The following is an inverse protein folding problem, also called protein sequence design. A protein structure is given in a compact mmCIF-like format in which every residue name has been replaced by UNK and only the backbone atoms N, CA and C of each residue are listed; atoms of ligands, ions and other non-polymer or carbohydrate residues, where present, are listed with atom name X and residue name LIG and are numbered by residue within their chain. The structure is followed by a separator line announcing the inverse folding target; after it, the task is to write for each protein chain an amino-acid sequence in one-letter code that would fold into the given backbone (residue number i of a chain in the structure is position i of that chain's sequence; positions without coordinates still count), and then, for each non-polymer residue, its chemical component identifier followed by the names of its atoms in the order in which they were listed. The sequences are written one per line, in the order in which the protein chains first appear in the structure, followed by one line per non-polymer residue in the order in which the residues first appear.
data_IF_928541638469
#
_entry.id   IF_928541638469
#
_cell.length_a   1.000
_cell.length_b   1.000
_cell.length_c   1.000
_cell.angle_alpha   90.00
_cell.angle_beta   90.00
_cell.angle_gamma   90.00
#
_symmetry.space_group_name_H-M   'P 1'
#
loop_
_entity.id
_entity.type
_entity.pdbx_description
1 polymer ?
#
# COMPACT_ATOMS: atom_id res chain seq x y z
N UNK A 1 -17.80 37.32 -13.57
CA UNK A 1 -17.68 36.62 -11.82
C UNK A 1 -16.89 38.13 -11.36
N UNK A 2 -17.43 39.08 -10.35
CA UNK A 2 -16.85 40.38 -10.13
C UNK A 2 -15.38 39.50 -9.32
N UNK A 3 -14.27 39.94 -8.68
CA UNK A 3 -12.99 39.92 -7.99
C UNK A 3 -13.39 39.78 -6.71
N UNK A 4 -14.31 40.86 -5.92
CA UNK A 4 -14.99 40.30 -4.74
C UNK A 4 -15.86 39.38 -4.85
N UNK A 5 -16.83 38.79 -5.69
CA UNK A 5 -17.14 37.75 -5.40
C UNK A 5 -16.77 36.19 -5.34
N UNK A 6 -15.38 36.32 -6.90
CA UNK A 6 -14.66 35.12 -5.93
C UNK A 6 -13.84 35.18 -4.81
N UNK A 7 -13.28 36.62 -3.82
CA UNK A 7 -12.78 36.37 -3.12
C UNK A 7 -13.47 35.81 -1.46
N UNK A 8 -14.54 36.04 -1.76
CA UNK A 8 -15.87 35.49 -1.33
C UNK A 8 -16.23 34.14 -0.92
N UNK A 9 -16.20 33.73 -2.01
CA UNK A 9 -16.48 32.37 -2.65
C UNK A 9 -15.16 31.48 -2.08
N UNK A 10 -13.79 32.12 -2.49
CA UNK A 10 -12.57 31.45 -1.71
C UNK A 10 -12.49 31.16 -0.35
N UNK A 11 -12.92 32.49 0.34
CA UNK A 11 -12.76 32.01 1.79
C UNK A 11 -14.00 31.29 2.36
N UNK A 12 -15.28 31.45 1.73
CA UNK A 12 -16.15 29.97 1.75
C UNK A 12 -15.55 28.89 1.59
N UNK A 13 -14.73 28.48 0.52
CA UNK A 13 -14.69 26.70 0.58
C UNK A 13 -13.38 27.14 1.17
N UNK A 14 -12.16 26.99 1.32
CA UNK A 14 -11.51 27.21 2.30
C UNK A 14 -11.94 26.78 3.90
N UNK A 15 -12.69 27.71 3.91
CA UNK A 15 -13.59 27.42 5.68
C UNK A 15 -13.94 25.84 5.51
N UNK A 16 -14.20 25.95 4.52
CA UNK A 16 -15.22 24.39 4.84
C UNK A 16 -14.13 23.57 4.39
N UNK A 17 -13.21 23.34 3.71
CA UNK A 17 -12.03 22.53 3.57
C UNK A 17 -11.56 22.26 4.94
N UNK A 18 -10.99 23.16 5.36
CA UNK A 18 -10.39 23.34 6.76
C UNK A 18 -11.21 22.33 8.28
N UNK A 19 -12.91 22.70 7.98
CA UNK A 19 -13.33 21.95 8.85
C UNK A 19 -13.42 20.57 8.40
N UNK A 20 -13.76 19.75 6.90
CA UNK A 20 -13.55 18.78 6.42
C UNK A 20 -12.13 17.83 7.18
N UNK A 21 -11.14 18.86 6.53
CA UNK A 21 -9.74 18.17 7.30
C UNK A 21 -9.46 17.61 8.78
N UNK A 22 -10.09 18.85 9.06
CA UNK A 22 -10.48 18.79 10.48
C UNK A 22 -10.78 17.22 11.26
N UNK A 23 -11.74 17.03 10.76
CA UNK A 23 -12.70 15.86 10.37
C UNK A 23 -12.11 14.75 10.13
N UNK A 24 -10.97 14.84 9.26
CA UNK A 24 -10.27 13.61 8.69
C UNK A 24 -9.01 13.35 9.62
N UNK A 25 -8.44 13.88 9.78
CA UNK A 25 -7.28 14.00 11.22
C UNK A 25 -8.17 13.42 12.12
N UNK A 26 -9.33 13.80 12.74
CA UNK A 26 -9.73 13.26 13.80
C UNK A 26 -10.15 11.48 13.81
N UNK A 27 -10.99 11.58 12.42
CA UNK A 27 -11.32 9.87 12.56
C UNK A 27 -9.91 8.94 12.12
N UNK A 28 -8.66 9.57 11.24
CA UNK A 28 -7.59 9.36 11.04
C UNK A 28 -6.99 8.52 12.80
N UNK A 29 -6.56 9.52 13.17
CA UNK A 29 -6.16 8.93 14.92
C UNK A 29 -7.51 8.23 15.42
N UNK A 30 -8.53 8.11 15.40
CA UNK A 30 -9.49 6.81 15.68
C UNK A 30 -9.26 5.74 15.22
N UNK A 31 -9.13 5.25 13.99
CA UNK A 31 -8.57 4.31 13.15
C UNK A 31 -7.13 3.96 13.59
N UNK A 32 -5.91 4.37 13.92
CA UNK A 32 -5.12 4.45 14.34
C UNK A 32 -5.08 4.01 15.52
N UNK A 33 -6.01 3.83 16.30
CA UNK A 33 -5.97 4.04 18.22
C UNK A 33 -6.56 2.62 17.88
N UNK A 34 -7.65 2.56 16.87
CA UNK A 34 -8.47 0.78 17.25
C UNK A 34 -7.26 0.52 16.54
N UNK A 35 -6.41 0.23 15.51
CA UNK A 35 -5.56 -0.48 14.76
C UNK A 35 -4.16 -0.61 16.08
N UNK A 36 -3.77 -0.01 16.52
CA UNK A 36 -2.80 0.12 17.84
C UNK A 36 -3.33 -1.00 18.50
N UNK A 37 -4.57 -1.01 19.03
CA UNK A 37 -5.26 -1.65 20.09
C UNK A 37 -5.61 -3.29 19.54
N UNK A 38 -5.67 -3.49 18.25
CA UNK A 38 -5.66 -4.87 16.92
C UNK A 38 -4.33 -5.84 17.67
N UNK A 39 -3.64 -4.44 17.05
CA UNK A 39 -1.86 -5.08 17.51
C UNK A 39 -1.29 -5.38 18.59
N UNK A 40 -2.07 -4.69 19.84
CA UNK A 40 -1.34 -5.08 21.11
C UNK A 40 -2.11 -6.54 21.54
N UNK A 41 -3.49 -6.77 21.54
CA UNK A 41 -4.09 -7.95 21.46
C UNK A 41 -3.55 -8.77 20.65
N UNK A 42 -3.05 -9.00 19.47
CA UNK A 42 -2.05 -9.81 18.43
C UNK A 42 -1.07 -10.24 19.31
N UNK A 43 -0.33 -9.17 20.03
CA UNK A 43 0.86 -9.32 20.68
C UNK A 43 1.12 -10.19 21.64
N UNK A 44 0.36 -10.19 22.74
CA UNK A 44 -0.64 -10.77 24.16
C UNK A 44 -0.72 -12.24 23.33
N UNK A 45 -1.83 -12.65 22.53
CA UNK A 45 -2.32 -13.39 22.29
C UNK A 45 -0.94 -14.17 21.48
N UNK A 46 0.23 -14.15 21.35
CA UNK A 46 1.04 -14.48 20.64
C UNK A 46 0.99 -14.85 19.02
N UNK A 47 -0.31 -14.10 18.51
CA UNK A 47 -0.74 -14.64 17.34
C UNK A 47 0.13 -14.11 16.48
N UNK A 48 1.10 -15.20 15.26
CA UNK A 48 1.78 -14.76 14.43
C UNK A 48 1.00 -14.04 13.34
N UNK A 49 1.15 -12.65 12.83
CA UNK A 49 1.08 -11.95 11.50
C UNK A 49 1.00 -13.08 10.68
N UNK A 50 -0.83 -13.69 9.96
CA UNK A 50 -0.75 -14.11 8.83
C UNK A 50 0.17 -13.68 7.76
N UNK A 51 0.61 -14.79 7.14
CA UNK A 51 1.91 -14.19 5.81
C UNK A 51 0.90 -13.67 5.07
N UNK A 52 1.49 -12.16 4.37
CA UNK A 52 0.58 -11.69 3.98
C UNK A 52 1.17 -11.96 2.51
N UNK A 53 0.01 -12.67 1.99
CA UNK A 53 0.22 -13.23 0.25
C UNK A 53 0.25 -12.13 -0.37
N UNK A 54 1.34 -11.80 -1.16
CA UNK A 54 1.02 -10.63 -2.33
C UNK A 54 0.09 -11.16 -2.80
N UNK A 55 -0.68 -10.35 -3.02
CA UNK A 55 -2.27 -10.58 -3.88
C UNK A 55 -1.68 -9.87 -5.60
N UNK A 56 -0.43 -10.53 -5.60
CA UNK A 56 -0.06 -10.06 -7.61
C UNK A 56 -0.99 -10.35 -8.38
N UNK A 57 -1.61 -9.51 -8.90
CA UNK A 57 -2.42 -10.05 -10.24
C UNK A 57 -1.49 -11.24 -11.02
N UNK A 58 -1.69 -12.71 -11.16
CA UNK A 58 -1.16 -13.45 -11.61
C UNK A 58 -0.66 -13.25 -12.98
N UNK A 59 0.55 -12.94 -13.25
CA UNK A 59 1.02 -12.54 -14.49
C UNK A 59 1.41 -14.15 -15.14
N UNK A 60 0.08 -14.17 -16.49
CA UNK A 60 0.40 -15.50 -16.83
C UNK A 60 1.99 -16.08 -17.35
N UNK A 61 2.93 -16.65 -16.82
CA UNK A 61 3.66 -17.09 -17.66
C UNK A 61 3.65 -17.42 -19.20
N UNK A 62 4.14 -16.70 -20.13
CA UNK A 62 3.69 -16.82 -21.85
C UNK A 62 4.74 -18.03 -21.86
N UNK A 63 4.64 -19.35 -21.35
CA UNK A 63 5.06 -20.45 -21.99
C UNK A 63 4.77 -19.91 -23.64
N UNK A 64 6.10 -19.52 -24.44
CA UNK A 64 6.41 -19.59 -25.65
C UNK A 64 7.57 -18.72 -25.88
N UNK A 65 9.08 -19.00 -25.83
CA UNK A 65 10.03 -18.20 -25.66
C UNK A 65 11.61 -18.76 -26.17
N UNK A 66 11.89 -19.67 -26.15
CA UNK A 66 13.32 -19.69 -26.33
C UNK A 66 14.05 -20.85 -25.42
N UNK A 67 14.60 -21.98 -25.57
CA UNK A 67 15.74 -22.46 -24.90
C UNK A 67 16.62 -21.95 -25.19
N UNK A 68 17.58 -21.14 -24.10
CA UNK A 68 19.01 -20.82 -24.60
C UNK A 68 20.02 -20.95 -23.60
N UNK A 69 20.57 -22.14 -24.04
CA UNK A 69 22.27 -22.47 -23.20
C UNK A 69 22.14 -23.75 -23.02
N UNK A 70 22.04 -24.81 -23.13
CA UNK A 70 23.28 -25.58 -22.48
C UNK A 70 24.68 -25.52 -22.41
N UNK A 71 25.43 -24.77 -21.62
CA UNK A 71 26.60 -24.47 -20.98
C UNK A 71 27.14 -26.37 -21.45
N UNK A 72 27.40 -26.73 -22.17
CA UNK A 72 28.35 -27.71 -22.01
C UNK A 72 29.76 -27.87 -21.43
N UNK A 73 29.86 -28.08 -20.57
CA UNK A 73 31.75 -28.75 -20.33
C UNK A 73 31.83 -29.80 -20.04
N UNK A 74 32.17 -30.46 -21.76
CA UNK A 74 33.33 -31.69 -21.38
C UNK A 74 34.74 -30.88 -20.99
N UNK A 75 35.17 -31.59 -19.97
CA UNK A 75 36.89 -32.24 -19.84
C UNK A 75 36.48 -32.90 -17.82
N UNK A 76 37.22 -34.26 -17.74
CA UNK A 76 37.56 -34.80 -17.71
C UNK A 76 38.24 -34.62 -16.29
N UNK A 77 38.29 -35.23 -15.53
CA UNK A 77 38.59 -35.44 -14.29
C UNK A 77 39.00 -37.17 -14.26
N UNK A 78 40.43 -37.74 -14.68
CA UNK A 78 40.57 -39.32 -15.08
C UNK A 78 40.85 -39.61 -12.67
N UNK A 79 40.03 -40.99 -12.44
CA UNK A 79 40.82 -41.28 -11.36
C UNK A 79 41.71 -42.45 -11.99
#
# INVERSE_FOLDING_TARGET
MDFVEFVEQYKLRTAKRMVDFEAAIAEAHRQMEQAGRQQAIAREMKLRPAPVTPRGVYRPVRRNGRVQGVLRRDDKDET
#
